data_IF_141488338445
#
_entry.id   IF_141488338445
#
_cell.length_a   1.000
_cell.length_b   1.000
_cell.length_c   1.000
_cell.angle_alpha   90.00
_cell.angle_beta   90.00
_cell.angle_gamma   90.00
#
_symmetry.space_group_name_H-M   'P 1'
#
loop_
_entity.id
_entity.type
_entity.pdbx_description
1 polymer ?
#
# COMPACT_ATOMS: atom_id res chain seq x y z
N UNK A 1 14.41 -8.40 -1.13
CA UNK A 1 13.91 -6.92 -0.74
C UNK A 1 13.51 -7.31 1.00
N UNK A 2 14.47 -7.12 1.35
CA UNK A 2 13.69 -6.86 3.01
C UNK A 2 13.10 -6.33 3.21
N UNK A 3 11.73 -7.05 3.41
CA UNK A 3 10.13 -6.81 3.82
C UNK A 3 10.33 -5.79 5.20
N UNK A 4 11.34 -5.76 5.82
CA UNK A 4 11.83 -5.25 7.23
C UNK A 4 12.19 -3.98 6.73
N UNK A 5 12.31 -3.01 6.00
CA UNK A 5 12.23 -1.82 5.78
C UNK A 5 11.40 -0.65 6.64
N UNK A 6 11.81 0.08 7.75
CA UNK A 6 10.67 1.17 8.41
C UNK A 6 9.67 1.44 7.43
N UNK A 7 10.34 2.46 6.19
CA UNK A 7 9.84 2.79 5.34
C UNK A 7 8.64 1.69 4.38
N UNK A 8 8.46 0.50 4.06
CA UNK A 8 7.93 -0.79 4.25
C UNK A 8 6.33 -0.42 5.20
N UNK A 9 6.90 -0.75 6.65
CA UNK A 9 6.24 -0.85 7.80
C UNK A 9 4.96 0.50 7.49
N UNK A 10 5.81 2.00 7.18
CA UNK A 10 5.21 2.97 7.42
C UNK A 10 3.57 3.12 6.20
N UNK A 11 4.49 2.55 4.98
CA UNK A 11 3.10 2.39 3.58
C UNK A 11 2.09 1.73 3.96
N UNK A 12 2.35 0.37 4.68
CA UNK A 12 1.65 0.19 5.06
C UNK A 12 0.40 -0.13 6.15
N UNK A 13 0.99 0.84 7.03
CA UNK A 13 0.17 1.34 8.15
C UNK A 13 -0.83 2.07 7.94
N UNK A 14 -0.42 3.15 6.65
CA UNK A 14 -1.33 4.27 6.11
C UNK A 14 -1.89 3.70 5.53
N UNK A 15 -1.83 2.42 4.55
CA UNK A 15 -3.13 1.90 3.55
C UNK A 15 -3.93 1.02 4.66
N UNK A 16 -3.42 0.34 5.99
CA UNK A 16 -4.60 -0.04 6.65
C UNK A 16 -5.70 1.15 7.54
N UNK A 17 -4.82 2.37 7.78
CA UNK A 17 -5.48 3.32 8.14
C UNK A 17 -6.27 4.46 7.24
N UNK A 18 -6.10 4.34 6.15
CA UNK A 18 -6.96 4.59 4.94
C UNK A 18 -8.16 3.80 3.93
N UNK A 19 -7.90 2.38 4.34
CA UNK A 19 -8.52 1.34 3.55
C UNK A 19 -8.60 1.79 1.77
N UNK A 20 -8.65 2.97 1.27
CA UNK A 20 -8.41 3.20 0.36
C UNK A 20 -7.70 4.66 -0.14
N UNK A 21 -6.73 3.82 -1.04
CA UNK A 21 -6.14 4.91 -1.69
C UNK A 21 -5.06 4.81 -2.96
N UNK A 22 -4.70 5.52 -3.52
CA UNK A 22 -3.73 5.75 -4.77
C UNK A 22 -2.03 6.19 -4.10
N UNK A 23 -1.80 5.37 -5.10
CA UNK A 23 -0.08 5.25 -5.01
C UNK A 23 0.83 6.65 -4.77
N UNK A 24 0.42 7.67 -5.43
CA UNK A 24 0.41 8.75 -5.60
C UNK A 24 0.50 9.54 -4.47
N UNK A 25 -1.10 9.52 -3.92
CA UNK A 25 -1.69 10.08 -2.33
C UNK A 25 -0.51 9.57 -1.74
N UNK A 26 -0.25 8.36 -1.58
CA UNK A 26 0.71 7.28 -0.69
C UNK A 26 2.10 8.07 -0.63
N UNK A 27 2.43 8.24 -1.94
CA UNK A 27 3.53 8.78 -2.03
C UNK A 27 4.05 10.46 -1.69
N UNK A 28 3.51 11.02 -1.75
CA UNK A 28 2.87 12.57 -1.15
C UNK A 28 2.85 13.04 0.07
N UNK A 29 1.72 11.84 0.85
CA UNK A 29 1.82 12.25 2.52
C UNK A 29 3.06 11.49 2.90
N UNK A 30 3.59 10.35 2.87
CA UNK A 30 4.65 9.52 3.32
C UNK A 30 5.96 9.84 2.81
N UNK A 31 6.42 10.81 2.15
CA UNK A 31 7.39 11.53 1.32
C UNK A 31 8.67 10.46 1.21
N UNK A 32 7.48 9.26 0.57
CA UNK A 32 8.71 8.14 0.18
C UNK A 32 8.38 8.21 -1.27
N UNK A 33 9.46 7.53 -1.94
CA UNK A 33 9.73 7.88 -3.52
C UNK A 33 8.48 6.51 -4.32
N UNK A 34 7.90 7.10 -5.27
CA UNK A 34 6.99 6.14 -5.93
C UNK A 34 7.33 4.61 -6.02
N UNK A 35 8.67 4.51 -6.21
CA UNK A 35 9.15 3.21 -6.67
C UNK A 35 9.25 2.20 -5.23
N UNK A 36 9.39 2.89 -4.45
CA UNK A 36 9.28 1.80 -2.86
C UNK A 36 7.58 1.74 -2.86
N UNK A 37 6.53 2.87 -3.10
CA UNK A 37 5.32 2.61 -2.39
C UNK A 37 4.93 1.63 -3.77
N UNK A 38 5.35 1.79 -5.04
CA UNK A 38 4.78 0.68 -5.79
C UNK A 38 5.53 -0.63 -5.65
N UNK A 39 6.35 -0.83 -5.30
CA UNK A 39 7.03 -2.16 -4.61
C UNK A 39 6.24 -2.80 -3.45
N UNK A 40 5.72 -1.90 -2.90
CA UNK A 40 5.06 -2.42 -1.95
C UNK A 40 3.52 -2.73 -1.98
N UNK A 41 2.96 -2.13 -2.92
CA UNK A 41 1.73 -1.86 -3.40
C UNK A 41 1.59 -3.45 -4.18
N UNK A 42 2.34 -3.52 -5.14
CA UNK A 42 2.39 -4.71 -5.81
C UNK A 42 2.80 -6.21 -5.05
N UNK A 43 3.44 -6.10 -4.08
CA UNK A 43 3.60 -7.10 -2.51
C UNK A 43 2.24 -7.51 -2.28
N UNK A 44 1.36 -6.49 -1.88
CA UNK A 44 0.64 -6.68 -1.44
C UNK A 44 -0.70 -7.14 -2.38
N UNK A 45 -0.57 -6.51 -3.55
CA UNK A 45 -2.00 -7.25 -4.51
C UNK A 45 -1.20 -8.40 -4.55
N UNK A 46 -0.36 -9.09 -5.04
CA UNK A 46 0.25 -10.74 -4.93
C UNK A 46 -0.16 -11.13 -3.72
N UNK A 47 -0.34 -10.84 -2.71
CA UNK A 47 -0.64 -11.44 -1.19
C UNK A 47 -2.24 -11.01 -1.56
N UNK A 48 -3.06 -10.86 -2.27
CA UNK A 48 -4.37 -10.49 -2.17
C UNK A 48 -4.55 -9.84 -0.96
N UNK A 49 -4.16 -8.96 -0.23
CA UNK A 49 -4.38 -8.36 1.11
C UNK A 49 -5.19 -6.74 0.45
N UNK A 50 -4.51 -6.09 -0.78
CA UNK A 50 -5.57 -5.11 -1.25
C UNK A 50 -5.62 -5.60 -2.66
N UNK A 51 -7.03 -4.65 -3.38
CA UNK A 51 -7.84 -4.90 -4.81
C UNK A 51 -7.78 -3.72 -5.91
N UNK A 52 -7.11 -3.68 -6.84
CA UNK A 52 -7.32 -2.80 -7.34
C UNK A 52 -8.54 -2.48 -8.61
N UNK A 53 -9.42 -1.25 -7.87
CA UNK A 53 -10.65 -0.97 -8.42
C UNK A 53 -9.92 0.41 -9.41
N UNK A 54 -11.01 1.45 -8.95
CA UNK A 54 -10.50 3.11 -9.42
C UNK A 54 -9.34 3.48 -8.37
N UNK A 55 -9.66 3.22 -6.91
CA UNK A 55 -8.47 3.36 -6.33
C UNK A 55 -8.17 2.09 -5.97
N UNK A 56 -6.73 1.77 -5.13
CA UNK A 56 -6.29 0.54 -4.22
C UNK A 56 -7.39 0.45 -2.71
N UNK A 57 -8.35 -0.57 -2.88
CA UNK A 57 -8.89 -0.76 -1.87
C UNK A 57 -8.66 -2.31 -0.87
N UNK A 58 -8.34 -2.17 0.15
CA UNK A 58 -8.34 -3.42 1.23
C UNK A 58 -9.02 -4.58 0.98
N UNK A 59 -8.28 -5.41 0.89
CA UNK A 59 -9.10 -6.59 0.28
C UNK A 59 -9.82 -6.89 1.82
N UNK A 60 -11.47 -6.64 1.86
CA UNK A 60 -12.11 -7.13 3.35
C UNK A 60 -12.77 -8.53 2.73
N UNK A 61 -12.33 -9.93 2.86
CA UNK A 61 -12.95 -11.00 3.14
C UNK A 61 -14.34 -11.39 3.85
N UNK A 62 -14.74 -10.80 5.13
CA UNK A 62 -16.25 -10.76 5.20
C UNK A 62 -16.95 -9.50 5.18
N UNK A 63 -16.62 -8.30 4.41
CA UNK A 63 -17.74 -7.25 4.38
C UNK A 63 -18.04 -6.24 5.92
#
# INVERSE_FOLDING_TARGET
MKLTSPKTYRIIRKILEKKQFTQTELSNELDISWGQINKTTNWLLKKKCIIKKKKYELWDPLG
#
